data_IF_333492836633
#
_entry.id   IF_333492836633
#
_cell.length_a   1.000
_cell.length_b   1.000
_cell.length_c   1.000
_cell.angle_alpha   90.00
_cell.angle_beta   90.00
_cell.angle_gamma   90.00
#
_symmetry.space_group_name_H-M   'P 1'
#
loop_
_entity.id
_entity.type
_entity.pdbx_description
1 polymer ?
#
# COMPACT_ATOMS: atom_id res chain seq x y z
N UNK A 1 -20.27 14.47 10.74
CA UNK A 1 -19.72 15.00 9.97
C UNK A 1 -20.34 13.98 8.76
N UNK A 2 -20.25 14.77 7.14
CA UNK A 2 -21.12 13.83 6.29
C UNK A 2 -21.01 12.84 6.16
N UNK A 3 -19.20 12.50 5.01
CA UNK A 3 -19.05 11.62 4.43
C UNK A 3 -17.24 11.51 4.86
N UNK A 4 -16.71 9.88 4.41
CA UNK A 4 -15.17 10.01 4.64
C UNK A 4 -15.22 8.81 3.73
N UNK A 5 -13.65 8.88 3.13
CA UNK A 5 -13.35 7.56 2.15
C UNK A 5 -12.61 7.14 3.00
N UNK A 6 -12.45 5.38 2.71
CA UNK A 6 -11.17 4.77 3.53
C UNK A 6 -10.42 4.09 2.01
N UNK A 7 -9.48 3.90 1.78
CA UNK A 7 -8.92 3.61 1.00
C UNK A 7 -8.00 2.53 0.92
N UNK A 8 -7.94 1.14 1.13
CA UNK A 8 -7.06 0.61 0.92
C UNK A 8 -6.07 -0.56 -0.31
N UNK A 9 -4.99 -0.24 0.15
CA UNK A 9 -3.80 -0.45 -1.35
C UNK A 9 -3.70 -1.65 -0.97
N UNK A 10 -4.14 -3.01 -1.42
CA UNK A 10 -3.78 -4.20 -1.43
C UNK A 10 -2.68 -4.70 -1.95
N UNK A 11 -2.22 -6.59 -1.90
CA UNK A 11 -1.48 -6.91 -2.68
C UNK A 11 -2.14 -7.09 -4.04
N UNK A 12 -3.28 -7.36 -4.16
CA UNK A 12 -3.96 -7.50 -5.70
C UNK A 12 -5.38 -6.66 -5.89
N UNK A 13 -5.49 -5.90 -4.83
CA UNK A 13 -6.91 -5.10 -5.39
C UNK A 13 -6.68 -4.16 -4.51
N UNK A 14 -7.01 -2.22 -5.40
CA UNK A 14 -7.08 -1.38 -4.29
C UNK A 14 -9.11 -1.40 -3.91
N UNK A 15 -8.64 -1.26 -2.89
CA UNK A 15 -10.81 -0.94 -2.36
C UNK A 15 -10.67 0.03 -1.89
N UNK A 16 -11.76 0.95 -2.21
CA UNK A 16 -12.38 2.50 -1.71
C UNK A 16 -14.11 2.02 -1.17
N UNK A 17 -13.92 2.32 -0.34
CA UNK A 17 -15.31 2.69 0.66
C UNK A 17 -15.83 4.09 1.14
N UNK A 18 -17.05 4.57 0.72
CA UNK A 18 -17.68 5.67 0.94
C UNK A 18 -18.42 5.53 2.28
N UNK A 19 -17.72 6.08 3.50
CA UNK A 19 -18.87 5.88 4.34
C UNK A 19 -19.54 7.50 4.99
N UNK A 20 -20.85 7.10 5.27
CA UNK A 20 -21.75 8.58 5.51
C UNK A 20 -21.71 8.34 6.87
N UNK A 21 -22.54 8.98 8.19
CA UNK A 21 -23.04 9.46 9.41
C UNK A 21 -22.65 7.92 9.92
N UNK A 22 -22.23 8.02 11.31
CA UNK A 22 -22.69 6.57 12.09
C UNK A 22 -21.73 5.11 11.55
N UNK A 23 -20.66 5.52 10.40
CA UNK A 23 -19.90 4.66 9.80
C UNK A 23 -20.97 3.47 8.59
N UNK A 24 -22.23 3.88 8.33
CA UNK A 24 -22.48 3.75 6.96
C UNK A 24 -21.97 3.42 5.72
N UNK A 25 -21.45 2.18 5.34
CA UNK A 25 -21.22 2.50 3.83
C UNK A 25 -22.44 2.64 2.70
N UNK A 26 -22.16 3.59 2.15
CA UNK A 26 -22.66 4.51 1.44
C UNK A 26 -22.23 3.70 -0.34
N UNK A 27 -21.18 3.39 -0.40
CA UNK A 27 -20.70 3.19 -1.73
C UNK A 27 -19.72 2.06 -1.23
N UNK A 28 -18.84 1.38 -2.58
CA UNK A 28 -17.83 0.89 -2.69
C UNK A 28 -17.21 0.30 -3.74
N UNK A 29 -16.41 0.32 -4.39
CA UNK A 29 -15.39 0.16 -5.85
C UNK A 29 -14.29 -0.71 -5.34
N UNK A 30 -13.83 -1.33 -5.97
CA UNK A 30 -12.52 -1.71 -6.22
C UNK A 30 -11.74 -2.24 -7.86
N UNK A 31 -10.19 -2.44 -7.70
CA UNK A 31 -9.78 -2.28 -8.71
C UNK A 31 -8.62 -3.10 -8.69
N UNK A 32 -8.36 -4.05 -9.61
CA UNK A 32 -7.53 -5.55 -9.82
C UNK A 32 -6.43 -4.95 -10.31
N UNK A 33 -4.99 -5.20 -9.81
CA UNK A 33 -3.63 -5.06 -10.89
C UNK A 33 -2.61 -6.17 -10.26
N UNK A 34 -2.21 -6.35 -11.25
CA UNK A 34 -0.96 -7.71 -11.35
C UNK A 34 0.28 -7.53 -10.54
N UNK A 35 0.82 -8.61 -9.79
CA UNK A 35 2.13 -8.56 -9.43
C UNK A 35 2.79 -9.26 -10.31
N UNK A 36 4.10 -8.71 -10.52
CA UNK A 36 5.28 -9.18 -11.47
C UNK A 36 6.23 -10.34 -10.45
N UNK A 37 5.99 -11.47 -11.06
CA UNK A 37 7.73 -12.09 -11.23
C UNK A 37 8.19 -12.67 -11.80
N UNK A 38 9.19 -11.59 -12.09
CA UNK A 38 10.34 -11.92 -12.86
C UNK A 38 11.47 -12.75 -13.53
N UNK A 39 11.36 -13.19 -11.65
CA UNK A 39 12.26 -14.92 -11.21
C UNK A 39 12.05 -15.23 -9.93
N UNK A 40 12.21 -15.93 -9.77
CA UNK A 40 12.37 -17.02 -8.62
C UNK A 40 12.13 -15.90 -7.28
N UNK A 41 11.60 -16.29 -6.68
CA UNK A 41 11.65 -15.35 -5.21
C UNK A 41 11.55 -13.58 -5.25
N UNK A 42 11.25 -13.36 -6.73
CA UNK A 42 10.81 -11.81 -6.91
C UNK A 42 9.65 -11.61 -7.35
N UNK A 43 9.06 -9.94 -6.55
CA UNK A 43 8.07 -9.88 -6.31
C UNK A 43 7.73 -8.55 -6.60
N UNK A 44 7.21 -8.28 -7.41
CA UNK A 44 7.21 -6.73 -7.82
C UNK A 44 5.75 -6.01 -8.45
N UNK A 45 5.77 -4.65 -8.02
CA UNK A 45 4.55 -4.10 -8.40
C UNK A 45 4.65 -3.10 -8.89
N UNK A 46 3.63 -2.38 -10.04
CA UNK A 46 3.52 -0.68 -10.62
C UNK A 46 3.10 0.21 -9.77
N UNK A 47 3.63 0.86 -9.13
CA UNK A 47 3.56 1.88 -7.90
C UNK A 47 2.26 2.96 -8.72
N UNK A 48 2.48 3.14 -10.18
CA UNK A 48 1.50 3.79 -11.29
C UNK A 48 0.31 3.30 -11.01
N UNK A 49 -0.03 1.80 -11.03
CA UNK A 49 -1.46 0.74 -11.23
C UNK A 49 -2.10 1.21 -9.73
N UNK A 50 -0.93 1.37 -8.88
CA UNK A 50 -1.48 1.28 -7.35
C UNK A 50 -2.32 2.82 -7.32
N UNK A 51 -1.64 4.29 -8.12
CA UNK A 51 -2.22 5.34 -7.92
C UNK A 51 -3.98 4.76 -8.96
N UNK A 52 -3.85 4.40 -10.27
CA UNK A 52 -4.82 4.15 -11.09
C UNK A 52 -5.76 3.83 -10.21
N UNK A 53 -5.72 2.45 -9.77
CA UNK A 53 -7.03 1.64 -8.99
C UNK A 53 -7.34 2.54 -7.78
N UNK A 54 -6.58 3.41 -7.37
CA UNK A 54 -7.54 4.09 -6.22
C UNK A 54 -8.40 5.50 -6.65
N UNK A 55 -7.21 6.06 -7.64
CA UNK A 55 -8.26 7.16 -8.66
C UNK A 55 -9.80 6.58 -9.15
N UNK A 56 -9.63 5.39 -10.03
CA UNK A 56 -10.76 5.26 -10.97
C UNK A 56 -11.63 4.47 -9.50
N UNK A 57 -11.33 3.61 -8.51
CA UNK A 57 -12.01 3.16 -7.17
C UNK A 57 -12.80 4.65 -6.39
N UNK A 58 -12.45 5.50 -6.05
CA UNK A 58 -13.17 7.14 -5.97
C UNK A 58 -13.94 7.42 -6.57
N UNK A 59 -13.39 7.26 -8.33
CA UNK A 59 -14.66 7.98 -9.43
C UNK A 59 -15.85 7.31 -9.25
N UNK A 60 -15.76 5.74 -9.21
CA UNK A 60 -16.63 4.68 -9.36
C UNK A 60 -17.53 5.35 -7.73
N UNK A 61 -16.86 5.00 -6.52
CA UNK A 61 -18.08 5.18 -5.40
C UNK A 61 -18.07 6.82 -5.59
N UNK A 62 -18.42 7.30 -6.01
CA UNK A 62 -18.39 9.25 -6.20
C UNK A 62 -19.67 9.22 -7.54
N UNK A 63 -19.69 8.23 -8.50
CA UNK A 63 -20.48 7.95 -9.18
C UNK A 63 -21.60 7.02 -8.99
N UNK A 64 -21.24 6.06 -8.05
CA UNK A 64 -22.34 5.33 -7.14
C UNK A 64 -23.03 6.01 -6.69
N UNK A 65 -22.50 6.96 -5.54
CA UNK A 65 -23.26 7.39 -4.08
C UNK A 65 -24.24 8.98 -4.80
N UNK A 66 -23.87 9.46 -6.02
CA UNK A 66 -24.11 10.56 -6.50
C UNK A 66 -23.95 11.69 -5.09
N UNK A 67 -23.19 11.76 -4.12
CA UNK A 67 -22.72 12.37 -3.03
C UNK A 67 -21.70 13.64 -4.07
N UNK A 68 -21.56 14.67 -2.89
CA UNK A 68 -20.93 16.11 -3.59
C UNK A 68 -19.66 15.62 -3.51
N UNK A 69 -18.53 15.73 -3.82
CA UNK A 69 -16.76 15.58 -3.62
C UNK A 69 -17.03 16.78 -2.16
N UNK A 70 -17.41 18.13 -2.34
CA UNK A 70 -17.30 18.25 -1.46
C UNK A 70 -17.63 18.38 0.51
N UNK A 71 -18.53 17.72 0.06
CA UNK A 71 -19.36 16.78 1.53
C UNK A 71 -18.20 15.46 2.04
N UNK A 72 -17.17 15.95 1.37
CA UNK A 72 -16.16 14.25 1.96
C UNK A 72 -14.94 15.23 2.82
N UNK A 73 -15.18 14.83 3.91
CA UNK A 73 -13.92 15.48 5.51
C UNK A 73 -13.08 14.80 5.59
N UNK A 74 -12.63 13.83 5.05
CA UNK A 74 -11.67 12.84 5.33
C UNK A 74 -11.59 11.69 4.64
N UNK A 75 -10.07 11.53 3.66
CA UNK A 75 -9.64 10.19 3.29
C UNK A 75 -8.72 9.52 4.08
N UNK A 76 -8.34 8.34 4.90
CA UNK A 76 -8.14 7.43 4.85
C UNK A 76 -7.19 6.50 4.01
N UNK A 77 -5.98 6.23 4.08
CA UNK A 77 -5.05 5.30 3.45
C UNK A 77 -4.63 4.42 4.10
N UNK A 78 -4.69 2.91 3.47
CA UNK A 78 -4.09 1.74 4.19
C UNK A 78 -3.47 1.08 3.13
N UNK A 79 -2.31 0.46 3.19
CA UNK A 79 -1.59 -0.22 2.46
C UNK A 79 -1.16 -1.07 2.98
N UNK A 80 -0.74 -2.39 1.79
CA UNK A 80 0.26 -3.54 2.08
C UNK A 80 1.81 -2.85 2.40
N UNK A 81 2.13 -3.49 3.64
CA UNK A 81 3.46 -3.28 4.29
C UNK A 81 4.63 -4.54 4.80
N UNK A 82 5.52 -4.37 4.57
CA UNK A 82 6.53 -3.57 3.92
C UNK A 82 6.56 -3.55 2.39
N UNK A 83 6.70 -2.53 1.80
CA UNK A 83 7.04 -2.06 0.27
C UNK A 83 8.44 -1.04 0.11
N UNK A 84 9.18 -1.37 -0.96
CA UNK A 84 10.72 -0.49 -0.82
C UNK A 84 9.92 0.39 -2.65
N UNK A 85 9.75 1.32 -2.86
CA UNK A 85 9.41 2.22 -4.20
C UNK A 85 10.64 3.12 -4.24
N UNK A 86 11.63 2.43 -4.83
CA UNK A 86 13.10 3.61 -5.41
C UNK A 86 12.61 4.77 -6.52
N UNK A 87 12.92 5.93 -5.45
CA UNK A 87 12.33 7.03 -6.91
C UNK A 87 13.53 8.37 -7.07
N UNK A 88 13.57 8.47 -7.87
CA UNK A 88 14.56 9.98 -8.38
C UNK A 88 14.35 11.61 -7.06
N UNK A 89 15.03 12.24 -6.86
CA UNK A 89 15.10 13.37 -6.19
C UNK A 89 13.93 14.07 -6.72
N UNK A 90 13.37 13.99 -7.80
CA UNK A 90 12.32 14.84 -8.73
C UNK A 90 10.94 13.81 -8.63
N UNK A 91 10.57 12.83 -7.41
CA UNK A 91 9.90 11.90 -7.52
C UNK A 91 9.37 10.82 -8.89
N UNK A 92 10.28 10.75 -9.84
CA UNK A 92 10.38 9.88 -10.65
C UNK A 92 10.33 8.27 -10.39
N UNK A 93 9.87 7.39 -10.59
CA UNK A 93 9.96 5.74 -9.96
C UNK A 93 11.42 6.00 -11.52
N UNK A 94 11.51 4.91 -10.36
CA UNK A 94 13.17 4.30 -11.29
C UNK A 94 13.10 2.62 -11.11
N UNK A 95 12.36 2.20 -10.93
CA UNK A 95 12.02 1.10 -10.45
C UNK A 95 10.45 0.39 -10.07
N UNK A 96 9.75 -0.68 -10.63
CA UNK A 96 8.53 -1.49 -9.99
C UNK A 96 8.81 -1.28 -8.29
N UNK A 97 7.54 -1.70 -7.74
CA UNK A 97 7.94 -1.49 -6.28
C UNK A 97 8.26 -3.04 -5.90
N UNK A 98 9.76 -3.00 -5.23
CA UNK A 98 9.66 -4.47 -4.16
C UNK A 98 8.67 -4.76 -2.95
N UNK A 99 7.72 -5.67 -3.27
CA UNK A 99 6.82 -5.81 -2.00
C UNK A 99 7.42 -6.85 -0.79
N UNK A 100 6.21 -6.88 0.15
CA UNK A 100 6.76 -7.76 1.39
C UNK A 100 7.34 -9.01 0.90
N UNK A 101 7.02 -9.68 0.04
CA UNK A 101 6.51 -11.11 -0.67
C UNK A 101 8.26 -11.23 -1.47
N UNK A 102 8.75 -10.47 -1.25
CA UNK A 102 9.80 -10.55 -1.87
C UNK A 102 11.35 -10.60 -1.33
N UNK A 103 11.95 -11.76 -1.90
CA UNK A 103 12.91 -12.79 -1.29
C UNK A 103 14.37 -12.56 -1.67
N UNK A 104 14.47 -11.56 -2.92
CA UNK A 104 15.79 -11.39 -3.43
C UNK A 104 16.85 -10.77 -2.71
N UNK A 105 16.62 -10.45 -1.16
CA UNK A 105 17.72 -9.72 -0.50
C UNK A 105 17.94 -10.85 0.67
N UNK A 106 18.09 -12.63 0.00
CA UNK A 106 18.17 -13.37 1.08
C UNK A 106 19.58 -13.68 2.21
N UNK A 107 20.49 -13.16 0.78
CA UNK A 107 21.98 -13.19 0.97
C UNK A 107 22.30 -12.15 1.64
N UNK A 108 21.75 -10.79 1.50
CA UNK A 108 22.24 -9.92 2.00
C UNK A 108 21.68 -9.97 3.82
N UNK A 109 20.67 -10.26 3.76
CA UNK A 109 20.07 -11.01 5.25
C UNK A 109 20.67 -11.77 6.32
N UNK A 110 21.61 -12.68 5.15
CA UNK A 110 22.06 -13.93 6.44
C UNK A 110 23.71 -12.77 6.78
N UNK A 111 24.28 -12.30 5.46
CA UNK A 111 25.43 -11.32 5.58
C UNK A 111 25.11 -10.34 6.70
N UNK A 112 24.12 -9.32 6.78
CA UNK A 112 23.92 -8.64 8.20
C UNK A 112 23.96 -9.30 9.31
N UNK A 113 23.18 -10.62 9.23
CA UNK A 113 22.97 -11.27 10.79
C UNK A 113 23.95 -11.70 10.75
N UNK A 114 25.24 -12.18 10.00
CA UNK A 114 26.55 -12.97 10.25
C UNK A 114 27.19 -11.51 10.79
N UNK A 115 27.15 -10.71 10.57
CA UNK A 115 27.93 -9.52 10.97
C UNK A 115 27.80 -8.61 12.26
N UNK A 116 26.41 -8.27 12.53
CA UNK A 116 25.98 -8.19 13.53
C UNK A 116 25.60 -9.12 14.85
N UNK A 117 25.63 -10.02 14.21
CA UNK A 117 25.26 -11.05 15.26
C UNK A 117 23.42 -11.02 15.66
N UNK A 118 23.00 -12.52 15.28
CA UNK A 118 21.30 -12.79 15.97
C UNK A 118 20.62 -11.79 16.41
N UNK A 119 21.66 -11.64 17.53
CA UNK A 119 20.22 -11.12 18.75
C UNK A 119 20.02 -9.11 18.29
N UNK A 120 20.99 -8.80 18.35
CA UNK A 120 21.09 -7.68 17.63
C UNK A 120 20.13 -7.19 16.85
N UNK A 121 20.39 -8.15 15.42
CA UNK A 121 19.46 -8.18 14.48
C UNK A 121 18.02 -8.21 14.66
N UNK A 122 17.57 -9.12 15.43
CA UNK A 122 16.04 -9.30 16.30
C UNK A 122 15.63 -8.39 16.89
N UNK A 123 16.45 -7.40 17.94
CA UNK A 123 16.14 -6.21 18.17
C UNK A 123 15.66 -5.26 17.45
N UNK A 124 16.61 -4.76 15.74
CA UNK A 124 16.42 -4.18 14.82
C UNK A 124 15.09 -4.47 14.41
N UNK A 125 14.44 -5.40 14.26
CA UNK A 125 13.37 -5.83 13.29
C UNK A 125 12.03 -5.43 14.29
N UNK A 126 12.40 -5.70 15.92
CA UNK A 126 11.04 -5.36 16.44
C UNK A 126 10.83 -3.91 16.54
N UNK A 127 12.17 -3.08 16.70
CA UNK A 127 11.78 -1.52 16.55
C UNK A 127 11.01 -0.80 15.18
N UNK A 128 11.56 -1.42 13.78
CA UNK A 128 11.04 -1.40 12.79
C UNK A 128 9.14 -1.64 12.64
N UNK A 129 8.87 -2.68 13.24
CA UNK A 129 7.53 -2.89 13.08
C UNK A 129 6.66 -2.15 14.38
N UNK A 130 7.10 -1.82 15.62
CA UNK A 130 6.63 -0.95 16.75
C UNK A 130 6.85 0.49 16.20
N UNK A 131 7.25 0.67 15.81
CA UNK A 131 7.54 2.33 14.85
C UNK A 131 6.57 2.45 14.16
N UNK A 132 5.59 1.44 13.47
CA UNK A 132 4.75 1.74 12.42
C UNK A 132 3.39 1.49 13.07
N UNK A 133 3.29 1.33 14.46
CA UNK A 133 1.92 1.00 15.24
C UNK A 133 1.97 2.03 15.90
N UNK A 134 1.03 2.75 16.13
CA UNK A 134 0.77 3.41 17.48
C UNK A 134 0.76 2.77 18.84
#
# INVERSE_FOLDING_TARGET
MKYSIGIDIGTTTVKCILFGEGAKVVAEAGREYGTLLPKPSWAQQNPEDWWNCAVESIQAILAKSRVNPEDIKVISVSSQAPAVIPMSKDGGLLHDALIWMDRRSIEEYEMIKGTIGAKKYSRLQEIGWTLISP
#
